data_IF_523917124446
#
_entry.id   IF_523917124446
#
_cell.length_a   1.000
_cell.length_b   1.000
_cell.length_c   1.000
_cell.angle_alpha   90.00
_cell.angle_beta   90.00
_cell.angle_gamma   90.00
#
_symmetry.space_group_name_H-M   'P 1'
#
loop_
_entity.id
_entity.type
_entity.pdbx_description
1 polymer ?
#
# COMPACT_ATOMS: atom_id res chain seq x y z
N UNK A 1 -32.05 7.98 -2.03
CA UNK A 1 -30.57 7.18 -1.94
C UNK A 1 -31.24 5.73 -1.67
N UNK A 2 -30.61 4.84 -2.37
CA UNK A 2 -30.57 3.17 -2.64
C UNK A 2 -29.54 2.74 -1.46
N UNK A 3 -30.14 2.33 -0.61
CA UNK A 3 -29.40 1.21 0.52
C UNK A 3 -28.22 0.79 -0.05
N UNK A 4 -28.09 0.57 -1.02
CA UNK A 4 -26.38 0.03 -1.89
C UNK A 4 -25.87 1.31 -1.98
N UNK A 5 -25.74 1.96 -2.13
CA UNK A 5 -25.34 3.95 -2.29
C UNK A 5 -24.68 3.91 -1.09
N UNK A 6 -25.79 3.75 0.43
CA UNK A 6 -25.18 3.98 1.52
C UNK A 6 -24.14 2.82 2.14
N UNK A 7 -24.40 1.76 1.40
CA UNK A 7 -23.76 0.45 1.85
C UNK A 7 -21.75 0.90 1.25
N UNK A 8 -21.99 1.44 0.31
CA UNK A 8 -20.92 1.55 -0.47
C UNK A 8 -20.03 2.57 -0.05
N UNK A 9 -20.73 3.58 0.28
CA UNK A 9 -20.41 5.08 0.60
C UNK A 9 -19.68 4.35 2.50
N UNK A 10 -20.29 3.46 3.22
CA UNK A 10 -19.82 3.62 4.36
C UNK A 10 -18.58 2.26 4.51
N UNK A 11 -18.34 1.50 3.71
CA UNK A 11 -17.54 0.76 3.47
C UNK A 11 -16.35 1.87 3.22
N UNK A 12 -16.36 2.47 2.06
CA UNK A 12 -15.49 3.04 1.92
C UNK A 12 -14.80 4.16 2.84
N UNK A 13 -15.48 4.39 3.50
CA UNK A 13 -15.07 5.14 5.38
C UNK A 13 -14.13 3.99 5.67
N UNK A 14 -15.06 3.08 6.17
CA UNK A 14 -14.14 2.06 7.03
C UNK A 14 -12.80 2.13 6.45
N UNK A 15 -12.45 1.68 5.27
CA UNK A 15 -10.98 1.77 4.45
C UNK A 15 -10.22 2.92 4.84
N UNK A 16 -11.04 4.05 4.92
CA UNK A 16 -10.04 5.07 5.68
C UNK A 16 -9.86 5.24 6.66
N UNK A 17 -10.40 4.71 7.83
CA UNK A 17 -10.46 4.18 9.16
C UNK A 17 -9.26 3.01 9.46
N UNK A 18 -9.49 2.07 8.41
CA UNK A 18 -8.30 0.91 8.61
C UNK A 18 -7.08 1.38 7.95
N UNK A 19 -6.86 2.35 7.23
CA UNK A 19 -5.51 2.86 6.89
C UNK A 19 -5.15 3.47 7.94
N UNK A 20 -6.08 4.59 8.14
CA UNK A 20 -5.07 5.16 9.42
C UNK A 20 -4.71 4.44 10.35
N UNK A 21 -5.45 3.52 11.15
CA UNK A 21 -4.97 2.31 12.18
C UNK A 21 -4.02 1.39 11.68
N UNK A 22 -3.89 1.31 10.97
CA UNK A 22 -2.77 0.18 10.10
C UNK A 22 -1.09 1.27 10.54
N UNK A 23 -1.53 2.53 10.15
CA UNK A 23 -0.16 3.57 9.73
C UNK A 23 -0.07 3.44 11.25
N UNK A 24 -1.19 3.81 12.52
CA UNK A 24 -0.67 4.18 13.90
C UNK A 24 0.35 2.82 14.46
N UNK A 25 -0.64 1.62 14.19
CA UNK A 25 0.44 0.32 14.81
C UNK A 25 1.65 0.49 14.45
N UNK A 26 1.54 0.44 12.33
CA UNK A 26 3.22 0.32 12.36
C UNK A 26 4.10 1.05 13.12
N UNK A 27 3.90 2.51 13.39
CA UNK A 27 4.68 3.73 14.04
C UNK A 27 4.65 3.45 14.95
N UNK A 28 3.70 3.06 16.11
CA UNK A 28 3.94 2.24 17.02
C UNK A 28 4.64 1.14 17.40
N UNK A 29 4.94 0.10 16.13
CA UNK A 29 5.21 -0.93 16.16
C UNK A 29 7.16 -0.64 16.04
N UNK A 30 7.55 0.35 14.92
CA UNK A 30 8.98 1.13 15.08
C UNK A 30 9.13 1.57 16.12
N UNK A 31 8.40 2.44 16.74
CA UNK A 31 8.91 2.83 17.86
C UNK A 31 9.22 2.17 19.39
N UNK A 32 8.58 1.06 19.59
CA UNK A 32 8.91 -0.40 20.16
C UNK A 32 9.90 -0.45 19.71
N UNK A 33 10.34 -1.61 18.80
CA UNK A 33 11.39 -2.54 18.34
C UNK A 33 12.84 -0.65 18.34
N UNK A 34 12.91 -0.10 18.34
CA UNK A 34 13.56 0.94 18.74
C UNK A 34 13.53 1.08 20.32
N UNK A 35 12.87 0.86 20.85
CA UNK A 35 12.89 1.36 22.32
C UNK A 35 13.40 -0.21 22.63
N UNK A 36 13.61 -1.34 22.21
CA UNK A 36 13.82 -2.78 23.26
C UNK A 36 15.37 -2.30 22.63
N UNK A 37 15.95 -2.03 21.42
CA UNK A 37 17.30 -2.49 20.70
C UNK A 37 18.28 -1.17 21.27
N UNK A 38 17.45 -0.08 22.38
CA UNK A 38 18.27 1.17 22.91
C UNK A 38 18.09 0.09 24.33
N UNK A 39 17.32 -0.60 24.67
CA UNK A 39 17.30 -1.46 25.96
C UNK A 39 18.23 -2.50 25.69
N UNK A 40 18.39 -2.91 25.13
CA UNK A 40 19.32 -4.09 24.59
C UNK A 40 20.77 -3.54 24.80
N UNK A 41 21.17 -2.79 24.08
CA UNK A 41 22.82 -1.65 23.90
C UNK A 41 22.92 -1.14 25.13
N UNK A 42 22.38 -1.08 26.28
CA UNK A 42 22.47 0.18 27.63
C UNK A 42 23.00 -0.52 28.33
N UNK A 43 24.54 -0.21 28.43
CA UNK A 43 26.14 -0.67 29.14
C UNK A 43 26.28 0.47 29.66
N UNK A 44 25.98 -0.31 31.43
CA UNK A 44 26.83 0.94 32.49
C UNK A 44 25.86 1.42 33.45
N UNK A 45 26.91 1.96 34.75
CA UNK A 45 25.67 2.17 36.11
C UNK A 45 24.68 2.94 36.02
N UNK A 46 24.97 3.91 35.15
CA UNK A 46 24.32 5.46 34.92
C UNK A 46 22.95 4.96 34.03
N UNK A 47 23.15 3.32 33.46
CA UNK A 47 22.37 2.69 32.50
C UNK A 47 21.37 2.27 33.33
N UNK A 48 21.23 1.66 34.43
CA UNK A 48 20.70 1.09 35.12
C UNK A 48 18.68 2.14 34.99
N UNK A 49 19.31 3.30 35.38
CA UNK A 49 18.06 4.62 35.54
C UNK A 49 17.44 4.52 34.28
N UNK A 50 17.86 4.70 33.06
CA UNK A 50 17.88 4.87 31.73
C UNK A 50 17.44 3.30 31.34
N UNK A 51 17.55 2.19 31.52
CA UNK A 51 17.23 1.23 30.81
C UNK A 51 15.70 1.04 31.69
N UNK A 52 15.33 1.42 33.01
CA UNK A 52 14.41 0.88 33.87
C UNK A 52 13.20 2.20 33.08
N UNK A 53 13.89 3.53 32.40
CA UNK A 53 13.19 4.49 31.63
C UNK A 53 12.63 3.70 30.21
N UNK A 54 13.29 2.99 29.74
CA UNK A 54 13.37 2.42 28.50
C UNK A 54 11.82 1.12 28.52
N UNK A 55 12.30 0.35 29.68
CA UNK A 55 11.03 -0.54 29.84
C UNK A 55 9.97 -0.33 29.96
N UNK A 56 10.02 1.07 30.83
CA UNK A 56 8.48 1.35 30.95
C UNK A 56 7.88 2.34 29.61
N UNK A 57 8.68 2.86 29.09
CA UNK A 57 7.94 3.48 27.65
C UNK A 57 8.03 2.10 26.64
N UNK A 58 8.47 0.76 26.84
CA UNK A 58 8.15 -0.06 25.92
C UNK A 58 6.39 -0.43 26.46
N UNK A 59 6.70 -0.60 28.03
CA UNK A 59 5.81 -1.26 28.58
C UNK A 59 3.96 -0.21 27.97
N UNK A 60 4.69 1.14 28.12
CA UNK A 60 3.89 1.65 27.62
C UNK A 60 3.04 1.73 26.22
N UNK A 61 4.23 1.63 25.45
CA UNK A 61 3.90 1.76 23.61
C UNK A 61 3.29 0.12 23.27
N UNK A 62 3.45 -1.13 24.27
CA UNK A 62 2.72 -2.31 24.16
C UNK A 62 1.12 -1.91 24.76
N UNK A 63 0.91 -1.56 25.62
CA UNK A 63 -0.36 -1.17 26.32
C UNK A 63 -1.04 -0.29 25.64
N UNK A 64 -0.84 0.52 24.50
CA UNK A 64 -1.06 1.26 23.31
C UNK A 64 -1.43 0.64 22.33
N UNK A 65 -0.16 -0.56 21.67
CA UNK A 65 -0.59 -1.47 20.65
C UNK A 65 -1.66 -2.08 20.46
N UNK A 66 -1.43 -2.87 21.83
CA UNK A 66 -2.48 -4.06 22.14
C UNK A 66 -4.13 -3.63 21.85
N UNK A 67 -4.85 -2.31 21.88
CA UNK A 67 -6.03 -2.49 21.62
C UNK A 67 -6.39 -2.13 20.32
N UNK A 68 -5.29 -1.24 19.30
CA UNK A 68 -5.51 -0.89 18.58
C UNK A 68 -5.28 -2.18 17.61
N UNK A 69 -4.49 -3.29 17.82
CA UNK A 69 -4.08 -4.67 17.17
C UNK A 69 -5.38 -5.10 17.36
N UNK A 70 -6.79 -5.50 18.38
CA UNK A 70 -7.57 -5.74 18.40
C UNK A 70 -8.85 -5.01 17.95
N UNK A 71 -8.64 -3.82 17.98
CA UNK A 71 -9.51 -3.02 16.82
C UNK A 71 -9.07 -3.40 15.36
N UNK A 72 -7.74 -3.62 14.86
CA UNK A 72 -8.12 -3.48 13.60
C UNK A 72 -8.97 -5.02 12.75
N UNK A 73 -8.40 -6.21 13.42
CA UNK A 73 -8.81 -7.36 13.98
C UNK A 73 -10.45 -7.93 13.71
N UNK A 74 -10.71 -7.08 14.52
CA UNK A 74 -11.89 -6.42 14.14
C UNK A 74 -13.16 -5.70 13.15
N UNK A 75 -11.95 -5.34 12.07
CA UNK A 75 -12.73 -4.95 11.17
C UNK A 75 -12.44 -5.86 9.99
N UNK A 76 -13.79 -5.56 9.41
CA UNK A 76 -13.84 -6.62 8.50
C UNK A 76 -14.35 -5.79 6.54
N UNK A 77 -13.36 -5.49 6.36
CA UNK A 77 -13.13 -4.86 4.95
C UNK A 77 -13.97 -5.75 3.69
N UNK A 78 -15.04 -4.75 3.26
CA UNK A 78 -14.89 -5.04 1.91
C UNK A 78 -14.17 -4.98 0.30
N UNK A 79 -13.43 -5.44 -0.21
CA UNK A 79 -12.47 -5.65 -0.91
C UNK A 79 -12.84 -4.31 -2.13
N UNK A 80 -11.77 -3.52 -2.61
CA UNK A 80 -12.51 -2.78 -3.92
C UNK A 80 -13.36 -3.23 -4.87
N UNK A 81 -12.06 -4.37 -5.18
CA UNK A 81 -13.42 -5.15 -6.47
C UNK A 81 -14.56 -5.40 -6.05
N UNK A 82 -14.88 -5.51 -5.10
CA UNK A 82 -16.38 -5.84 -4.30
C UNK A 82 -17.27 -4.78 -4.29
N UNK A 83 -16.35 -3.43 -3.83
CA UNK A 83 -17.32 -1.93 -4.56
C UNK A 83 -17.58 -2.05 -5.67
N UNK A 84 -16.93 -2.10 -6.40
CA UNK A 84 -16.71 -1.79 -7.79
C UNK A 84 -17.90 -2.93 -8.74
N UNK A 85 -18.12 -3.90 -8.16
CA UNK A 85 -18.80 -5.03 -8.62
C UNK A 85 -20.04 -4.60 -8.36
N UNK A 86 -20.50 -4.00 -7.26
CA UNK A 86 -21.48 -3.46 -6.54
C UNK A 86 -21.87 -2.37 -7.21
N UNK A 87 -20.63 -1.23 -7.27
CA UNK A 87 -21.45 -0.18 -8.30
C UNK A 87 -21.90 -0.04 -9.90
N UNK A 88 -21.39 -1.30 -10.48
CA UNK A 88 -21.52 -1.46 -12.05
C UNK A 88 -22.83 -2.39 -11.05
N UNK A 89 -23.67 -3.05 -10.32
CA UNK A 89 -24.74 -3.54 -10.46
C UNK A 89 -25.85 -2.30 -10.01
N UNK A 90 -25.48 -0.95 -9.62
CA UNK A 90 -26.51 -0.36 -8.99
C UNK A 90 -26.22 0.72 -10.22
N UNK A 91 -25.26 0.64 -10.97
CA UNK A 91 -24.93 1.28 -12.59
C UNK A 91 -26.55 0.82 -13.37
N UNK A 92 -26.16 -0.94 -13.42
CA UNK A 92 -26.63 -1.29 -14.30
C UNK A 92 -28.80 -0.98 -13.86
N UNK A 93 -28.69 -1.07 -12.77
CA UNK A 93 -30.44 -0.60 -12.40
C UNK A 93 -30.77 0.83 -12.51
N UNK A 94 -29.68 1.57 -12.40
CA UNK A 94 -30.03 3.03 -12.34
C UNK A 94 -29.14 4.02 -12.85
N UNK A 95 -29.02 3.92 -14.13
CA UNK A 95 -27.63 4.54 -14.81
C UNK A 95 -28.02 5.79 -14.95
N UNK A 96 -26.79 6.53 -14.22
CA UNK A 96 -26.31 7.84 -14.52
C UNK A 96 -24.79 8.52 -14.89
N UNK A 97 -24.79 9.61 -15.11
CA UNK A 97 -23.33 10.22 -14.97
C UNK A 97 -22.49 10.05 -13.92
N UNK A 98 -23.12 9.85 -12.61
CA UNK A 98 -22.39 9.52 -10.88
C UNK A 98 -22.11 8.35 -11.16
N UNK A 99 -22.94 7.63 -11.42
CA UNK A 99 -22.47 6.16 -11.23
C UNK A 99 -21.74 5.30 -12.09
N UNK A 100 -22.03 6.17 -13.38
CA UNK A 100 -20.79 5.46 -14.35
C UNK A 100 -19.67 6.14 -14.09
N UNK A 101 -19.20 7.05 -13.60
CA UNK A 101 -18.09 7.93 -13.04
C UNK A 101 -17.45 7.05 -11.79
N UNK A 102 -18.51 6.76 -10.77
CA UNK A 102 -18.33 5.83 -9.33
C UNK A 102 -17.78 4.57 -10.01
N UNK A 103 -18.01 3.93 -10.70
CA UNK A 103 -17.76 2.44 -11.37
C UNK A 103 -16.30 2.50 -11.75
N UNK A 104 -16.39 3.42 -12.48
CA UNK A 104 -14.69 4.02 -13.11
C UNK A 104 -13.84 4.03 -12.09
N UNK A 105 -14.03 5.23 -10.73
CA UNK A 105 -13.25 5.12 -10.22
C UNK A 105 -13.13 3.68 -9.22
N UNK A 106 -13.94 3.34 -8.95
CA UNK A 106 -13.56 1.86 -7.91
C UNK A 106 -13.18 0.78 -8.66
N UNK A 107 -13.34 0.56 -10.14
CA UNK A 107 -12.53 -0.05 -10.85
C UNK A 107 -10.78 0.36 -11.17
N UNK A 108 -11.05 1.62 -11.39
CA UNK A 108 -9.52 2.03 -11.37
C UNK A 108 -8.78 1.81 -9.81
N UNK A 109 -9.69 1.84 -8.74
CA UNK A 109 -8.84 1.54 -7.21
C UNK A 109 -8.82 0.59 -7.13
N UNK A 110 -9.39 -0.79 -7.60
CA UNK A 110 -9.20 -2.21 -7.02
C UNK A 110 -7.68 -2.77 -8.08
N UNK A 111 -7.44 -1.95 -9.46
CA UNK A 111 -6.39 -2.07 -10.15
C UNK A 111 -5.19 -1.88 -9.63
N UNK A 112 -5.24 -0.26 -8.99
CA UNK A 112 -4.28 0.25 -7.90
C UNK A 112 -4.04 -0.77 -6.64
N UNK A 113 -5.06 -1.13 -6.45
CA UNK A 113 -4.79 -1.88 -5.08
C UNK A 113 -4.02 -3.20 -5.21
N UNK A 114 -4.30 -3.88 -6.22
CA UNK A 114 -3.95 -5.05 -7.04
C UNK A 114 -2.31 -4.85 -7.67
N UNK A 115 -2.12 -3.54 -8.12
CA UNK A 115 -0.76 -3.42 -8.20
C UNK A 115 0.60 -3.12 -7.63
N UNK A 116 -0.43 -1.89 -5.98
CA UNK A 116 0.42 -2.16 -4.91
C UNK A 116 0.76 -3.56 -4.60
N UNK A 117 -0.14 -4.78 -4.49
CA UNK A 117 0.35 -6.18 -3.64
C UNK A 117 1.29 -6.78 -4.07
N UNK A 118 0.73 -6.24 -5.83
CA UNK A 118 2.09 -6.84 -6.42
C UNK A 118 3.26 -6.16 -6.47
N UNK A 119 3.69 -4.85 -6.36
CA UNK A 119 5.19 -4.84 -6.07
C UNK A 119 5.65 -4.82 -4.58
N UNK A 120 4.73 -4.83 -3.52
CA UNK A 120 4.80 -5.85 -2.11
C UNK A 120 5.32 -6.77 -2.25
N UNK A 121 4.71 -7.58 -2.96
CA UNK A 121 5.79 -9.04 -3.27
C UNK A 121 6.40 -8.93 -3.99
N UNK A 122 7.06 -8.34 -5.24
CA UNK A 122 8.47 -8.62 -5.53
C UNK A 122 9.44 -7.60 -4.39
N UNK A 123 8.70 -6.30 -3.62
CA UNK A 123 9.52 -6.13 -2.77
C UNK A 123 9.95 -6.97 -1.62
N UNK A 124 9.50 -7.55 -1.37
CA UNK A 124 9.47 -8.69 -0.78
C UNK A 124 10.56 -9.85 -0.83
N UNK A 125 10.14 -10.15 -2.19
CA UNK A 125 11.81 -10.99 -2.27
C UNK A 125 12.56 -10.49 -2.81
N UNK A 126 13.07 -8.95 -3.45
CA UNK A 126 14.25 -8.46 -3.51
C UNK A 126 14.59 -8.49 -2.11
N UNK A 127 13.75 -7.94 -1.01
CA UNK A 127 14.64 -8.07 0.50
C UNK A 127 15.09 -9.46 0.52
N UNK A 128 14.68 -10.90 0.04
CA UNK A 128 14.79 -11.78 0.73
C UNK A 128 16.40 -12.31 -0.63
N UNK A 129 16.22 -11.82 -1.62
CA UNK A 129 18.16 -11.58 -2.08
C UNK A 129 18.78 -10.76 -1.35
N UNK A 130 18.46 -9.60 -0.74
CA UNK A 130 19.88 -9.36 0.00
C UNK A 130 19.76 -10.02 1.17
N UNK A 131 19.15 -10.29 1.91
CA UNK A 131 19.03 -11.30 3.64
C UNK A 131 19.73 -12.58 3.67
N UNK A 132 19.23 -13.42 2.14
CA UNK A 132 20.48 -14.30 1.87
C UNK A 132 21.69 -14.19 1.94
N UNK A 133 21.85 -13.28 1.48
CA UNK A 133 23.60 -12.71 1.27
C UNK A 133 24.23 -12.22 2.04
N UNK A 134 23.60 -11.56 3.21
CA UNK A 134 23.73 -10.90 4.53
C UNK A 134 25.00 -12.54 5.65
N UNK A 135 23.62 -13.68 5.33
CA UNK A 135 24.72 -14.80 5.96
C UNK A 135 25.83 -15.07 6.02
N UNK A 136 26.45 -15.30 4.99
CA UNK A 136 27.76 -15.52 4.62
C UNK A 136 28.62 -14.54 5.06
N UNK A 137 29.33 -16.01 6.11
CA UNK A 137 30.42 -15.39 7.30
C UNK A 137 31.61 -14.58 6.99
N UNK A 138 31.91 -14.18 5.10
CA UNK A 138 32.91 -13.84 4.51
C UNK A 138 32.72 -12.11 4.38
N UNK A 139 33.21 -11.24 4.75
CA UNK A 139 32.75 -9.99 3.84
C UNK A 139 33.28 -9.55 2.89
N UNK A 140 34.76 -10.04 2.62
CA UNK A 140 35.49 -10.23 1.31
C UNK A 140 35.05 -10.95 0.11
N UNK A 141 33.84 -11.87 0.50
CA UNK A 141 32.91 -12.55 -0.55
C UNK A 141 31.81 -11.76 -0.84
N UNK A 142 31.36 -10.82 -0.07
CA UNK A 142 30.06 -10.09 -0.23
C UNK A 142 30.06 -9.00 -1.54
N UNK A 143 31.05 -8.55 -1.73
CA UNK A 143 31.68 -7.54 -2.78
C UNK A 143 31.63 -8.02 -4.22
N UNK A 144 31.72 -9.42 -4.35
CA UNK A 144 32.40 -10.03 -5.49
C UNK A 144 31.11 -11.09 -5.55
N UNK A 145 30.29 -11.64 -5.07
CA UNK A 145 29.01 -12.68 -5.61
C UNK A 145 27.96 -12.30 -6.32
N UNK A 146 27.98 -12.90 -7.54
CA UNK A 146 26.51 -12.61 -8.28
C UNK A 146 25.48 -13.01 -7.31
N UNK A 147 24.06 -11.79 -7.82
CA UNK A 147 23.00 -11.82 -7.42
C UNK A 147 22.46 -12.99 -7.46
N UNK A 148 22.10 -14.33 -6.25
CA UNK A 148 20.85 -14.97 -6.54
C UNK A 148 19.42 -14.28 -6.50
N UNK A 149 19.07 -14.30 -7.61
CA UNK A 149 17.93 -13.91 -7.99
C UNK A 149 16.58 -14.74 -8.04
N UNK A 150 16.98 -16.30 -7.99
CA UNK A 150 15.84 -17.24 -7.95
C UNK A 150 14.27 -16.67 -7.10
N UNK A 151 14.52 -15.96 -6.04
CA UNK A 151 13.40 -15.57 -5.58
C UNK A 151 12.34 -14.80 -6.48
N UNK A 152 13.10 -13.56 -7.15
CA UNK A 152 12.04 -12.46 -7.87
C UNK A 152 12.07 -13.60 -9.31
N UNK A 153 13.13 -14.09 -9.92
CA UNK A 153 12.76 -14.63 -11.45
C UNK A 153 11.56 -15.38 -11.61
N UNK A 154 10.85 -16.31 -10.81
CA UNK A 154 9.34 -16.84 -11.19
C UNK A 154 8.41 -15.89 -11.11
N UNK A 155 8.21 -14.68 -10.80
CA UNK A 155 7.19 -14.05 -11.19
C UNK A 155 7.36 -12.51 -11.55
N UNK A 156 8.34 -12.27 -12.05
CA UNK A 156 8.93 -11.13 -12.22
C UNK A 156 8.19 -10.81 -13.66
N UNK A 157 7.72 -11.75 -15.10
CA UNK A 157 7.99 -11.62 -16.05
C UNK A 157 5.97 -11.18 -16.07
N UNK A 158 4.98 -11.63 -15.12
CA UNK A 158 3.67 -11.45 -14.82
C UNK A 158 3.67 -10.14 -13.77
N UNK A 159 4.96 -9.51 -13.11
CA UNK A 159 5.09 -8.36 -12.59
C UNK A 159 5.19 -7.26 -13.73
N UNK A 160 6.10 -7.54 -14.17
CA UNK A 160 6.48 -6.65 -15.50
C UNK A 160 5.31 -6.27 -16.68
N UNK A 161 4.68 -7.10 -16.79
CA UNK A 161 3.01 -7.49 -17.90
C UNK A 161 2.62 -6.30 -17.20
N UNK A 162 2.19 -6.36 -16.12
CA UNK A 162 0.83 -5.79 -14.66
C UNK A 162 1.65 -4.32 -14.91
N UNK A 163 2.70 -3.90 -14.41
CA UNK A 163 3.43 -2.74 -14.03
C UNK A 163 2.70 -1.94 -15.29
N UNK A 164 3.37 -2.55 -16.91
CA UNK A 164 2.58 -1.98 -18.23
C UNK A 164 1.64 -1.93 -18.22
N UNK A 165 0.76 -2.84 -18.21
CA UNK A 165 -0.98 -2.54 -17.94
C UNK A 165 -1.10 -1.30 -17.10
N UNK A 166 -0.80 -1.25 -15.97
CA UNK A 166 -1.25 -0.47 -14.82
C UNK A 166 -0.90 0.99 -15.35
N UNK A 167 0.66 1.26 -16.06
CA UNK A 167 0.40 2.74 -16.55
C UNK A 167 -0.05 2.84 -17.66
N UNK A 168 -0.40 2.11 -18.38
CA UNK A 168 -1.42 2.37 -19.56
C UNK A 168 -2.90 2.97 -18.90
N UNK A 169 -3.29 2.09 -18.17
CA UNK A 169 -4.53 2.22 -17.90
C UNK A 169 -4.59 3.42 -16.70
N UNK A 170 -3.76 3.95 -16.58
CA UNK A 170 -3.19 5.28 -15.32
C UNK A 170 -3.28 6.73 -16.38
N UNK A 171 -2.46 6.45 -17.85
CA UNK A 171 -2.57 7.18 -18.65
C UNK A 171 -4.30 7.54 -19.25
N UNK A 172 -4.71 6.66 -19.40
CA UNK A 172 -6.14 5.98 -20.27
C UNK A 172 -7.08 6.78 -19.04
N UNK A 173 -7.01 6.88 -17.62
CA UNK A 173 -7.70 7.08 -16.56
C UNK A 173 -7.68 8.54 -16.70
N UNK A 174 -6.46 9.15 -16.44
CA UNK A 174 -5.87 10.48 -16.64
C UNK A 174 -6.63 11.44 -17.31
N UNK A 175 -6.86 10.94 -18.91
CA UNK A 175 -7.39 11.64 -19.73
C UNK A 175 -9.18 11.94 -19.79
N UNK A 176 -10.12 10.86 -18.50
CA UNK A 176 -11.20 11.42 -18.56
C UNK A 176 -11.49 12.13 -17.51
N UNK A 177 -10.48 12.17 -16.80
CA UNK A 177 -10.48 13.70 -15.99
C UNK A 177 -11.50 14.08 -14.53
N UNK A 178 -11.49 12.32 -13.99
CA UNK A 178 -12.33 12.34 -13.38
C UNK A 178 -11.93 13.05 -11.70
N UNK A 179 -10.40 13.16 -11.87
CA UNK A 179 -9.74 14.23 -10.75
C UNK A 179 -9.37 15.38 -11.54
N UNK A 180 -9.35 16.74 -10.48
CA UNK A 180 -9.05 17.91 -10.62
C UNK A 180 -7.61 18.19 -10.85
N UNK A 181 -7.05 17.21 -10.50
CA UNK A 181 -5.47 16.81 -10.58
C UNK A 181 -4.87 15.75 -11.55
N UNK A 182 -4.34 15.25 -12.15
CA UNK A 182 -3.90 14.32 -13.11
C UNK A 182 -3.26 13.51 -12.17
N UNK A 183 -3.47 12.01 -11.54
CA UNK A 183 -2.58 10.92 -10.63
C UNK A 183 -1.31 11.08 -11.27
N UNK A 184 -0.30 11.09 -11.10
CA UNK A 184 0.92 10.61 -10.73
C UNK A 184 2.03 9.19 -10.40
N UNK A 185 2.87 8.88 -11.11
CA UNK A 185 3.54 7.42 -10.56
C UNK A 185 4.75 7.45 -11.13
N UNK A 186 5.72 7.63 -10.42
CA UNK A 186 7.72 7.57 -10.59
C UNK A 186 7.35 6.29 -11.51
N UNK A 187 8.58 6.63 -12.35
CA UNK A 187 8.68 5.37 -13.19
C UNK A 187 10.13 4.84 -12.29
N UNK A 188 9.87 3.56 -12.51
CA UNK A 188 11.00 2.48 -12.24
C UNK A 188 11.50 1.45 -13.30
N UNK A 189 12.25 1.81 -13.44
CA UNK A 189 12.73 0.11 -14.59
C UNK A 189 12.86 -1.50 -14.13
N UNK A 190 11.89 -2.12 -13.62
CA UNK A 190 11.54 -2.67 -13.40
C UNK A 190 12.48 -4.26 -14.54
N UNK A 191 12.56 -4.04 -16.00
CA UNK A 191 13.20 -4.84 -16.50
C UNK A 191 14.35 -5.33 -16.23
N UNK A 192 15.37 -4.14 -15.80
CA UNK A 192 16.93 -4.20 -15.57
C UNK A 192 17.07 -5.83 -14.49
N UNK A 193 16.13 -6.31 -13.87
CA UNK A 193 16.21 -7.08 -12.48
C UNK A 193 16.78 -8.36 -13.11
N UNK A 194 16.21 -8.82 -14.64
CA UNK A 194 16.46 -9.69 -15.10
C UNK A 194 18.29 -9.86 -15.33
N UNK A 195 18.71 -8.67 -15.34
CA UNK A 195 20.29 -8.63 -15.69
C UNK A 195 21.02 -7.91 -14.56
N UNK A 196 20.37 -7.56 -13.97
CA UNK A 196 21.02 -7.42 -12.41
C UNK A 196 22.36 -8.38 -12.01
N UNK A 197 23.53 -8.08 -11.78
CA UNK A 197 24.55 -9.01 -11.45
C UNK A 197 25.13 -8.48 -9.98
N UNK A 198 24.76 -7.03 -9.85
CA UNK A 198 25.63 -6.31 -8.69
C UNK A 198 24.52 -5.97 -7.38
N UNK A 199 24.88 -6.32 -6.26
CA UNK A 199 23.92 -6.10 -5.30
C UNK A 199 23.96 -4.73 -4.96
N UNK A 200 24.29 -3.62 -5.20
CA UNK A 200 24.23 -1.95 -5.17
C UNK A 200 23.06 -1.78 -6.08
N UNK A 201 22.51 -2.68 -7.29
CA UNK A 201 21.49 -2.18 -8.26
C UNK A 201 20.23 -3.19 -7.66
N UNK A 202 20.51 -3.82 -7.25
CA UNK A 202 19.16 -4.78 -6.71
C UNK A 202 18.80 -3.53 -5.06
N UNK A 203 19.58 -3.13 -4.60
CA UNK A 203 19.57 -2.18 -3.30
C UNK A 203 18.82 -0.94 -3.55
N UNK A 204 19.62 -0.46 -4.81
CA UNK A 204 18.89 0.99 -4.96
C UNK A 204 17.09 0.30 -5.70
N UNK A 205 17.30 -0.43 -6.40
CA UNK A 205 15.70 -1.00 -7.09
C UNK A 205 14.57 -1.23 -6.06
N UNK A 206 15.04 -1.78 -4.70
CA UNK A 206 14.61 -2.11 -3.59
C UNK A 206 13.72 -0.20 -2.96
N UNK A 207 14.84 0.40 -2.74
CA UNK A 207 14.45 1.93 -2.24
C UNK A 207 13.69 2.76 -3.39
N UNK A 208 13.93 2.49 -4.62
CA UNK A 208 12.53 2.55 -5.67
C UNK A 208 11.28 2.04 -5.37
N UNK A 209 11.44 1.40 -4.49
CA UNK A 209 9.87 0.21 -4.41
C UNK A 209 9.40 1.05 -3.72
N UNK A 210 10.02 2.08 -2.38
CA UNK A 210 8.66 2.81 -1.48
C UNK A 210 8.66 3.95 -1.65
N UNK A 211 8.98 4.93 -2.54
CA UNK A 211 8.44 6.02 -2.89
C UNK A 211 7.37 5.96 -3.72
N UNK A 212 7.21 4.14 -4.93
CA UNK A 212 6.16 4.01 -5.40
C UNK A 212 5.12 3.27 -4.42
N UNK A 213 5.20 2.71 -3.88
CA UNK A 213 4.24 1.84 -2.91
C UNK A 213 3.75 3.54 -2.27
N UNK A 214 3.86 4.21 -1.83
CA UNK A 214 3.54 5.51 -0.66
C UNK A 214 2.55 6.62 -2.25
N UNK A 215 3.05 6.92 -3.18
CA UNK A 215 2.76 7.16 -4.55
C UNK A 215 1.05 5.91 -4.68
N UNK A 216 1.04 5.17 -4.38
CA UNK A 216 -0.05 4.12 -4.94
C UNK A 216 -1.12 4.11 -3.93
N UNK A 217 -0.68 4.27 -2.67
CA UNK A 217 -1.66 4.51 -1.21
C UNK A 217 -2.37 5.99 -1.30
N UNK A 218 -1.19 6.93 -1.45
CA UNK A 218 -1.82 8.42 -2.43
C UNK A 218 -3.19 8.21 -3.23
N UNK A 219 -3.00 7.27 -4.38
CA UNK A 219 -3.35 7.45 -5.35
C UNK A 219 -4.42 6.67 -5.18
N UNK A 220 -4.77 5.32 -3.85
CA UNK A 220 -6.06 4.73 -3.48
C UNK A 220 -6.72 6.19 -2.84
N UNK A 221 -6.31 6.95 -1.76
CA UNK A 221 -6.81 7.82 -1.00
C UNK A 221 -7.21 8.77 -1.94
N UNK A 222 -6.92 9.18 -2.80
CA UNK A 222 -7.55 9.89 -3.66
C UNK A 222 -9.05 9.42 -4.42
N UNK A 223 -8.41 8.39 -4.75
CA UNK A 223 -9.47 7.58 -5.59
C UNK A 223 -10.86 7.38 -4.75
N UNK A 224 -10.83 7.15 -3.38
CA UNK A 224 -11.41 6.78 -2.00
C UNK A 224 -12.48 7.87 -1.88
N UNK A 225 -11.47 9.15 -1.52
CA UNK A 225 -12.44 10.33 -1.21
C UNK A 225 -13.22 10.74 -2.62
N UNK A 226 -13.00 10.51 -3.73
CA UNK A 226 -13.56 10.75 -5.09
C UNK A 226 -14.63 9.97 -5.00
N UNK A 227 -14.84 9.03 -4.65
CA UNK A 227 -15.88 7.98 -4.58
C UNK A 227 -17.01 8.70 -3.45
N UNK A 228 -16.11 8.75 -2.59
CA UNK A 228 -17.37 9.59 -1.25
C UNK A 228 -17.94 10.97 -1.62
N UNK A 229 -16.99 11.50 -2.27
CA UNK A 229 -17.48 12.74 -2.85
C UNK A 229 -18.72 12.55 -4.09
N UNK A 230 -18.32 11.95 -4.81
CA UNK A 230 -19.70 11.64 -5.74
C UNK A 230 -21.07 10.52 -5.34
N UNK A 231 -20.57 9.99 -4.64
CA UNK A 231 -21.92 9.23 -3.57
C UNK A 231 -22.42 10.30 -2.47
N UNK A 232 -21.93 11.62 -2.22
CA UNK A 232 -22.54 12.44 -1.47
C UNK A 232 -23.08 13.67 -2.06
N UNK A 233 -22.55 13.96 -3.72
CA UNK A 233 -23.47 14.90 -4.56
C UNK A 233 -24.72 14.56 -4.19
N UNK A 234 -25.44 15.60 -4.17
CA UNK A 234 -26.94 15.49 -4.18
C UNK A 234 -27.61 15.48 -5.75
N UNK A 235 -28.45 14.34 -6.34
CA UNK A 235 -28.43 14.37 -7.49
C UNK A 235 -28.92 15.36 -8.14
N UNK A 236 -28.26 16.09 -8.59
CA UNK A 236 -28.68 17.51 -9.84
C UNK A 236 -30.06 16.66 -10.48
N UNK A 237 -30.54 18.19 -10.41
CA UNK A 237 -32.05 18.04 -11.13
C UNK A 237 -32.27 17.30 -12.50
N UNK A 238 -32.83 16.70 -12.51
CA UNK A 238 -33.13 15.88 -14.25
C UNK A 238 -33.71 16.72 -14.88
N UNK A 239 -32.84 16.40 -15.94
CA UNK A 239 -33.65 17.80 -17.30
C UNK A 239 -34.32 16.56 -17.92
N UNK A 240 -35.20 16.87 -17.30
CA UNK A 240 -36.61 16.43 -18.24
C UNK A 240 -36.43 17.14 -19.66
N UNK A 241 -36.22 16.72 -20.60
CA UNK A 241 -36.23 16.70 -22.12
C UNK A 241 -38.09 15.60 -22.32
#
# INVERSE_FOLDING_TARGET
>A
MTQDVQWIRKALIQWKEYDALQKEIETLRIELLAADYEAEHASGWFTAKKKQALIEKRDILQARLSPLEKNLQGLSLASLRSLADQSQLLNNKHPSATTERLVEILNFAARTEFYYTALTELDSALNECFVEQINVHDQAAITNKTINLSPVLPFLPAFLDHDARYRNQLHEFNQKSFLAQPLRLHQVDFARISVMDRRSELRFLGKQCQPLKAELQTILRKLEDRAICLISEPAGPRKEN
#
